data_IF_713334359895
#
_entry.id   IF_713334359895
#
_cell.length_a   1.000
_cell.length_b   1.000
_cell.length_c   1.000
_cell.angle_alpha   90.00
_cell.angle_beta   90.00
_cell.angle_gamma   90.00
#
_symmetry.space_group_name_H-M   'P 1'
#
loop_
_entity.id
_entity.type
_entity.pdbx_description
1 polymer ?
#
# COMPACT_ATOMS: atom_id res chain seq x y z
N UNK A 1 -20.91 -35.29 -0.70
CA UNK A 1 -20.68 -34.64 0.75
C UNK A 1 -20.41 -33.27 0.68
N UNK A 2 -21.41 -31.88 0.04
CA UNK A 2 -20.57 -30.38 0.08
C UNK A 2 -19.72 -30.06 1.24
N UNK A 3 -18.58 -29.31 1.51
CA UNK A 3 -18.42 -28.65 2.51
C UNK A 3 -18.14 -27.44 2.45
N UNK A 4 -19.08 -26.84 1.96
CA UNK A 4 -18.90 -25.00 1.33
C UNK A 4 -19.67 -24.57 1.80
N UNK A 5 -20.22 -23.89 3.36
CA UNK A 5 -20.61 -22.21 3.44
C UNK A 5 -20.36 -21.88 4.79
N UNK A 6 -19.37 -22.58 5.24
CA UNK A 6 -18.76 -21.88 6.65
C UNK A 6 -17.74 -21.18 6.27
N UNK A 7 -16.72 -20.91 5.65
CA UNK A 7 -15.39 -20.40 5.16
C UNK A 7 -15.34 -19.35 4.43
N UNK A 8 -16.77 -19.21 3.97
CA UNK A 8 -16.89 -17.77 2.91
C UNK A 8 -17.80 -16.74 4.04
N UNK A 9 -18.31 -16.98 5.05
CA UNK A 9 -18.56 -16.40 6.07
C UNK A 9 -17.70 -15.53 6.79
N UNK A 10 -16.83 -16.68 7.57
CA UNK A 10 -15.35 -15.75 8.44
C UNK A 10 -15.02 -15.43 7.55
N UNK A 11 -14.25 -15.62 6.56
CA UNK A 11 -13.42 -14.70 5.54
C UNK A 11 -14.65 -13.41 5.20
N UNK A 12 -15.24 -13.28 4.54
CA UNK A 12 -16.25 -11.98 4.59
C UNK A 12 -16.56 -11.05 5.40
N UNK A 13 -16.51 -11.48 6.78
CA UNK A 13 -16.34 -10.91 7.86
C UNK A 13 -15.26 -10.53 8.60
N UNK A 14 -13.78 -10.96 8.34
CA UNK A 14 -12.81 -10.90 8.40
C UNK A 14 -12.35 -9.34 7.60
N UNK A 15 -12.37 -9.75 6.32
CA UNK A 15 -12.59 -9.11 4.94
C UNK A 15 -13.19 -7.46 5.43
N UNK A 16 -14.66 -7.75 5.59
CA UNK A 16 -15.55 -6.36 6.19
C UNK A 16 -14.84 -5.77 7.50
N UNK A 17 -14.43 -6.08 8.40
CA UNK A 17 -13.75 -5.46 10.05
C UNK A 17 -12.69 -4.95 9.18
N UNK A 18 -11.59 -5.29 8.43
CA UNK A 18 -10.39 -5.08 7.81
C UNK A 18 -10.20 -3.88 6.78
N UNK A 19 -11.27 -4.52 6.15
CA UNK A 19 -11.58 -2.93 5.01
C UNK A 19 -12.79 -1.88 4.98
N UNK A 20 -13.62 -2.27 6.13
CA UNK A 20 -15.16 -1.42 6.09
C UNK A 20 -14.43 -0.12 6.99
N UNK A 21 -13.02 0.08 7.76
CA UNK A 21 -12.63 0.86 8.49
C UNK A 21 -12.05 1.81 7.05
N UNK A 22 -11.53 1.17 6.22
CA UNK A 22 -10.57 1.94 5.09
C UNK A 22 -11.73 2.21 4.31
N UNK A 23 -12.97 1.95 3.92
CA UNK A 23 -14.32 2.31 2.89
C UNK A 23 -14.92 3.18 3.59
N UNK A 24 -14.86 3.28 5.09
CA UNK A 24 -15.56 4.81 5.61
C UNK A 24 -14.88 6.14 5.39
N UNK A 25 -13.83 6.01 4.85
CA UNK A 25 -12.49 7.51 4.57
C UNK A 25 -13.09 8.42 3.43
N UNK A 26 -14.73 7.74 2.36
CA UNK A 26 -14.77 8.45 1.01
C UNK A 26 -15.60 9.40 1.06
N UNK A 27 -16.15 9.86 2.58
CA UNK A 27 -16.96 11.01 2.75
C UNK A 27 -16.79 12.26 3.80
N UNK A 28 -15.63 12.89 3.38
CA UNK A 28 -15.35 14.21 3.63
C UNK A 28 -14.33 14.87 3.50
N UNK A 29 -14.80 15.83 2.74
CA UNK A 29 -13.94 17.20 2.29
C UNK A 29 -13.08 17.68 2.03
N UNK A 30 -12.99 17.00 0.37
CA UNK A 30 -11.57 17.57 -0.52
C UNK A 30 -10.92 19.08 -0.42
N UNK A 31 -10.14 19.22 0.62
CA UNK A 31 -9.54 20.37 0.51
C UNK A 31 -8.59 19.56 0.06
N UNK A 32 -7.90 20.34 -1.21
CA UNK A 32 -6.61 19.85 -1.95
C UNK A 32 -5.10 20.06 -1.04
N UNK A 33 -4.86 18.84 -1.08
CA UNK A 33 -3.19 19.06 -0.50
C UNK A 33 -2.19 20.20 -0.29
N UNK A 34 -2.17 21.00 0.52
CA UNK A 34 -0.95 22.03 0.22
C UNK A 34 0.14 21.88 -0.62
N UNK A 35 0.33 20.57 -0.41
CA UNK A 35 1.90 20.12 -1.14
C UNK A 35 1.52 18.86 -2.28
N UNK A 36 0.82 19.50 -3.35
CA UNK A 36 0.48 17.98 -4.19
C UNK A 36 2.19 18.39 -5.35
N UNK A 37 2.67 16.48 -4.93
CA UNK A 37 3.54 16.47 -5.73
C UNK A 37 3.26 15.90 -6.96
N UNK A 38 4.27 16.43 -7.88
CA UNK A 38 4.25 16.32 -9.58
C UNK A 38 4.45 14.90 -9.68
N UNK A 39 3.57 14.39 -10.39
CA UNK A 39 3.80 12.89 -11.00
C UNK A 39 5.06 12.66 -11.63
N UNK A 40 5.53 13.20 -12.75
CA UNK A 40 6.58 13.23 -13.29
C UNK A 40 7.64 13.06 -12.40
N UNK A 41 7.26 13.85 -11.14
CA UNK A 41 8.94 14.32 -10.16
C UNK A 41 8.86 13.02 -8.71
N UNK A 42 7.76 12.66 -8.67
CA UNK A 42 7.44 11.15 -8.23
C UNK A 42 8.15 9.85 -8.29
N UNK A 43 8.19 10.07 -10.19
CA UNK A 43 8.31 8.48 -10.59
C UNK A 43 10.00 9.09 -11.21
N UNK A 44 10.44 10.19 -11.32
CA UNK A 44 11.84 10.34 -11.51
C UNK A 44 12.59 10.12 -10.07
N UNK A 45 11.86 10.53 -8.91
CA UNK A 45 12.80 9.87 -7.62
C UNK A 45 12.72 8.78 -7.30
N UNK A 46 11.54 7.89 -7.35
CA UNK A 46 11.21 6.44 -7.17
C UNK A 46 12.01 5.66 -7.81
N UNK A 47 12.90 5.97 -9.21
CA UNK A 47 13.50 5.43 -9.78
C UNK A 47 14.86 6.12 -10.10
N UNK A 48 15.30 7.18 -9.58
CA UNK A 48 16.87 7.53 -9.10
C UNK A 48 17.99 6.55 -8.72
N UNK A 49 17.49 5.89 -7.83
CA UNK A 49 17.93 4.89 -6.78
C UNK A 49 17.54 3.85 -6.05
N UNK A 50 15.87 3.57 -6.56
CA UNK A 50 15.45 2.18 -6.24
C UNK A 50 15.46 0.99 -6.66
N UNK A 51 14.82 0.24 -6.59
CA UNK A 51 14.47 -1.28 -6.75
C UNK A 51 14.13 -1.10 -8.18
N UNK A 52 13.23 -0.15 -8.62
CA UNK A 52 12.55 -0.01 -10.22
C UNK A 52 13.19 1.11 -10.93
N UNK A 53 13.53 0.86 -12.40
CA UNK A 53 14.11 1.48 -13.09
C UNK A 53 13.37 2.27 -13.63
N UNK A 54 13.42 3.86 -14.84
CA UNK A 54 12.45 4.30 -14.99
C UNK A 54 12.12 3.74 -16.23
N UNK A 55 12.17 2.41 -16.90
CA UNK A 55 11.66 1.56 -17.53
C UNK A 55 10.80 0.55 -17.29
N UNK A 56 10.22 0.32 -15.87
CA UNK A 56 9.59 0.00 -15.16
C UNK A 56 8.62 0.42 -14.91
N UNK A 57 8.49 1.54 -14.70
CA UNK A 57 7.00 2.20 -14.45
C UNK A 57 6.52 2.75 -15.38
N UNK A 58 5.42 1.81 -16.15
CA UNK A 58 4.89 1.93 -16.96
C UNK A 58 3.01 2.70 -17.01
N UNK A 59 2.32 3.61 -18.09
CA UNK A 59 1.31 3.45 -18.17
C UNK A 59 0.65 2.34 -18.30
N UNK A 60 -0.60 2.22 -17.80
CA UNK A 60 -1.85 1.26 -17.91
C UNK A 60 -2.61 1.18 -18.75
N UNK A 61 -2.43 0.20 -20.20
CA UNK A 61 -3.22 0.13 -21.08
C UNK A 61 -4.37 0.25 -21.20
N UNK A 62 -5.18 -0.11 -19.96
CA UNK A 62 -6.67 -0.65 -19.98
C UNK A 62 -6.94 0.15 -19.09
N UNK A 63 -6.69 1.85 -18.67
CA UNK A 63 -6.90 2.24 -17.75
C UNK A 63 -7.10 3.53 -17.86
N UNK A 64 -7.48 4.51 -17.45
CA UNK A 64 -7.68 6.08 -17.92
C UNK A 64 -6.17 6.81 -17.35
N UNK A 65 -5.95 7.70 -18.59
CA UNK A 65 -4.25 8.34 -18.43
C UNK A 65 -4.03 8.83 -16.78
N UNK A 66 -2.87 8.42 -15.77
CA UNK A 66 -2.78 8.96 -14.66
C UNK A 66 -2.43 7.73 -13.90
N UNK A 67 -3.10 6.47 -14.16
CA UNK A 67 -2.44 5.03 -13.98
C UNK A 67 -1.11 4.59 -14.25
N UNK A 68 -0.04 3.88 -13.05
CA UNK A 68 0.73 3.52 -13.84
C UNK A 68 0.99 2.17 -13.01
N UNK A 69 1.67 0.96 -12.97
CA UNK A 69 1.68 0.08 -13.32
C UNK A 69 3.63 -0.37 -12.58
N UNK A 70 3.72 -1.07 -12.20
CA UNK A 70 5.43 -1.37 -11.56
C UNK A 70 5.67 -2.45 -12.52
N UNK A 71 6.41 -2.75 -13.51
CA UNK A 71 6.86 -3.92 -14.22
C UNK A 71 8.16 -4.71 -13.83
N UNK A 72 8.55 -5.71 -13.58
CA UNK A 72 9.95 -6.08 -13.77
C UNK A 72 10.27 -6.50 -12.37
N UNK A 73 9.70 -5.88 -11.02
CA UNK A 73 10.04 -6.58 -9.87
C UNK A 73 9.58 -8.07 -10.05
N UNK A 74 10.34 -9.05 -9.62
CA UNK A 74 9.62 -10.24 -9.41
C UNK A 74 9.03 -9.85 -7.86
N UNK A 75 8.04 -11.08 -7.67
CA UNK A 75 7.08 -11.63 -6.59
C UNK A 75 6.38 -9.86 -6.60
N UNK A 76 6.53 -8.76 -6.58
CA UNK A 76 5.97 -7.09 -6.81
C UNK A 76 4.91 -7.39 -7.70
N UNK A 77 4.11 -6.68 -7.01
CA UNK A 77 2.49 -6.06 -8.09
C UNK A 77 2.58 -4.80 -7.04
N UNK A 78 2.28 -3.43 -7.66
CA UNK A 78 2.14 -2.25 -7.23
C UNK A 78 2.01 -1.24 -8.75
N UNK A 79 2.10 -0.02 -8.47
CA UNK A 79 1.59 1.01 -9.04
C UNK A 79 1.76 1.85 -8.80
N UNK A 80 1.01 3.44 -8.77
CA UNK A 80 0.69 4.61 -8.64
C UNK A 80 -0.93 4.68 -9.45
N UNK A 81 -1.45 5.96 -8.95
CA UNK A 81 -2.29 7.10 -9.45
C UNK A 81 -1.46 8.57 -9.25
N UNK A 82 -2.03 9.06 -10.43
CA UNK A 82 -2.15 10.36 -10.76
C UNK A 82 -3.44 10.97 -11.07
N UNK A 83 -3.52 11.84 -10.35
CA UNK A 83 -4.65 12.87 -10.46
C UNK A 83 -4.95 14.35 -10.70
N UNK A 84 -4.98 15.06 -11.85
CA UNK A 84 -4.72 16.04 -12.20
C UNK A 84 -3.08 16.88 -12.62
N UNK A 85 -2.54 15.54 -12.99
CA UNK A 85 -0.68 15.83 -12.53
C UNK A 85 -0.08 15.53 -11.58
N UNK A 86 -1.02 15.97 -10.13
CA UNK A 86 -0.26 15.30 -9.13
C UNK A 86 -0.35 13.94 -8.41
N UNK A 87 0.27 13.40 -7.90
CA UNK A 87 0.56 12.17 -7.55
C UNK A 87 -0.75 12.16 -6.23
N UNK A 88 -1.87 11.59 -6.44
CA UNK A 88 -3.06 11.08 -5.43
C UNK A 88 -2.83 9.36 -4.32
N UNK A 89 -2.09 8.21 -5.24
CA UNK A 89 -1.92 7.28 -4.42
C UNK A 89 -0.87 6.31 -5.01
N UNK A 90 0.15 5.58 -4.20
CA UNK A 90 1.17 5.20 -4.71
C UNK A 90 0.94 3.70 -3.54
N UNK A 91 1.00 2.41 -4.19
CA UNK A 91 1.29 1.08 -3.72
C UNK A 91 1.68 -0.05 -4.18
N UNK A 92 2.35 -1.05 -3.39
CA UNK A 92 2.43 -2.03 -4.04
C UNK A 92 2.30 -3.22 -2.69
N UNK A 93 2.27 -4.23 -3.41
CA UNK A 93 2.34 -5.87 -2.74
C UNK A 93 3.20 -7.16 -2.79
N UNK A 94 3.81 -7.29 -1.63
CA UNK A 94 5.14 -8.20 -2.06
C UNK A 94 4.55 -9.54 -1.51
N UNK A 95 4.41 -10.61 -2.83
CA UNK A 95 3.68 -11.54 -2.50
C UNK A 95 4.93 -12.93 -2.50
N UNK A 96 5.60 -12.67 -1.82
CA UNK A 96 7.11 -13.37 -0.61
C UNK A 96 7.83 -12.78 0.17
N UNK A 97 7.70 -13.46 1.14
CA UNK A 97 8.83 -13.17 2.48
C UNK A 97 9.61 -13.54 2.05
N UNK A 98 10.62 -13.51 0.52
CA UNK A 98 12.25 -13.67 0.53
C UNK A 98 12.72 -12.27 0.38
N UNK A 99 14.00 -12.56 1.04
CA UNK A 99 14.73 -11.51 1.64
C UNK A 99 14.96 -10.34 0.65
N UNK A 100 15.30 -10.55 -0.23
CA UNK A 100 14.97 -9.46 -1.53
C UNK A 100 13.98 -9.14 -2.11
N UNK A 101 12.65 -9.83 -2.15
CA UNK A 101 11.42 -9.21 -2.48
C UNK A 101 11.42 -8.06 -1.23
N UNK A 102 11.20 -8.69 -0.03
CA UNK A 102 10.96 -7.85 1.24
C UNK A 102 11.96 -6.39 1.54
N UNK A 103 13.20 -6.24 1.10
CA UNK A 103 13.97 -5.43 0.94
C UNK A 103 13.64 -4.23 -0.42
N UNK A 104 13.30 -5.11 -1.52
CA UNK A 104 12.75 -4.26 -2.64
C UNK A 104 11.45 -3.93 -2.32
N UNK A 105 10.23 -4.04 -1.56
CA UNK A 105 9.03 -3.51 -0.77
C UNK A 105 9.30 -2.33 -0.56
N UNK A 106 10.09 -3.02 0.97
CA UNK A 106 10.80 -1.56 2.15
C UNK A 106 11.70 -0.79 1.48
N UNK A 107 12.16 -0.61 0.17
CA UNK A 107 12.83 0.60 -0.21
C UNK A 107 11.69 1.71 -1.08
N UNK A 108 10.82 0.52 -2.14
CA UNK A 108 9.59 1.16 -2.75
C UNK A 108 9.06 2.70 -1.64
N UNK A 109 8.20 1.51 -0.22
CA UNK A 109 7.91 2.45 0.64
C UNK A 109 8.65 3.68 1.12
N UNK A 110 10.13 3.43 1.37
CA UNK A 110 10.70 4.26 2.07
C UNK A 110 11.28 5.39 1.15
N UNK A 111 11.42 5.09 -0.41
CA UNK A 111 11.81 6.18 -1.65
C UNK A 111 10.16 6.66 -1.53
N UNK A 112 9.03 6.36 -1.72
CA UNK A 112 7.68 6.86 -1.75
C UNK A 112 7.64 8.40 -0.80
N UNK A 113 7.74 7.84 0.59
CA UNK A 113 7.59 8.39 1.85
C UNK A 113 8.56 9.77 2.15
N UNK A 114 10.08 9.36 1.55
CA UNK A 114 11.20 10.10 1.40
C UNK A 114 10.70 11.94 0.47
N UNK A 115 9.28 11.14 -0.97
CA UNK A 115 8.96 12.10 -2.06
C UNK A 115 8.05 12.82 -1.37
N UNK A 116 6.89 12.41 -0.67
CA UNK A 116 5.44 12.90 -0.29
C UNK A 116 5.75 13.74 0.93
N UNK A 117 6.16 13.29 2.10
CA UNK A 117 6.73 14.03 3.27
C UNK A 117 7.92 13.85 3.70
N UNK A 118 9.16 14.30 3.15
CA UNK A 118 10.42 14.49 2.98
C UNK A 118 11.11 14.73 4.99
N UNK A 119 9.93 15.71 5.22
CA UNK A 119 10.33 16.26 6.78
C UNK A 119 9.92 15.46 7.34
N UNK A 120 8.81 14.99 7.23
CA UNK A 120 7.88 14.02 8.40
C UNK A 120 8.15 12.31 8.26
N UNK A 121 8.97 12.08 6.96
CA UNK A 121 9.51 10.41 6.70
C UNK A 121 10.49 10.41 8.20
N UNK A 122 10.05 9.07 9.08
CA UNK A 122 10.52 8.22 10.22
C UNK A 122 10.72 6.59 10.07
N UNK A 123 11.72 5.68 10.05
CA UNK A 123 11.94 4.68 9.29
C UNK A 123 11.18 3.87 10.67
N UNK A 124 10.99 4.45 12.11
CA UNK A 124 10.02 3.96 13.24
C UNK A 124 8.85 4.36 12.97
N UNK A 125 8.01 5.15 12.06
CA UNK A 125 6.46 4.93 11.74
C UNK A 125 6.39 3.86 10.99
N UNK A 126 6.90 3.69 9.80
CA UNK A 126 6.29 2.67 9.45
C UNK A 126 7.14 1.55 9.91
N UNK A 127 7.59 0.86 10.53
CA UNK A 127 7.89 -0.32 11.89
C UNK A 127 6.59 -0.23 12.78
N UNK A 128 6.11 0.57 13.03
CA UNK A 128 5.00 0.86 14.18
C UNK A 128 3.91 0.17 12.62
N UNK A 129 3.51 0.73 11.88
CA UNK A 129 2.28 0.26 10.87
C UNK A 129 2.43 -1.00 10.59
N UNK A 130 3.57 -1.49 10.22
CA UNK A 130 3.90 -3.07 9.97
C UNK A 130 3.64 -3.91 11.28
N UNK A 131 4.21 -3.18 12.22
CA UNK A 131 3.62 -3.52 14.03
C UNK A 131 2.47 -3.85 14.25
N UNK A 132 1.46 -2.80 13.98
CA UNK A 132 0.46 -2.96 14.02
C UNK A 132 -0.52 -3.57 12.89
N UNK A 133 -0.19 -4.16 11.84
CA UNK A 133 -0.73 -4.63 11.40
C UNK A 133 0.16 -6.04 11.36
N UNK A 134 0.79 -6.97 11.78
CA UNK A 134 0.68 -7.98 12.41
C UNK A 134 -0.02 -7.95 14.17
N UNK A 135 -0.18 -7.33 14.50
CA UNK A 135 -0.58 -7.79 16.16
C UNK A 135 -2.39 -7.48 15.85
N UNK A 136 -2.84 -7.05 14.46
CA UNK A 136 -4.19 -7.44 14.02
C UNK A 136 -4.54 -8.78 13.17
N UNK A 137 -3.27 -9.12 12.67
CA UNK A 137 -2.88 -10.29 12.17
C UNK A 137 -3.39 -11.41 12.95
N UNK A 138 -2.52 -11.59 13.83
CA UNK A 138 -2.24 -12.14 15.36
C UNK A 138 -3.53 -12.40 15.59
N UNK A 139 -4.18 -11.48 16.42
CA UNK A 139 -5.50 -11.36 16.74
C UNK A 139 -6.68 -12.11 15.75
N UNK A 140 -6.84 -11.49 14.65
CA UNK A 140 -7.76 -11.61 13.72
C UNK A 140 -7.38 -13.59 13.47
N UNK A 141 -6.55 -14.05 13.50
CA UNK A 141 -6.07 -15.69 13.06
C UNK A 141 -6.52 -16.30 14.85
N UNK A 142 -6.73 -15.79 15.87
CA UNK A 142 -6.90 -16.44 17.07
C UNK A 142 -8.09 -16.53 17.34
N UNK A 143 -9.03 -14.88 16.77
CA UNK A 143 -10.41 -14.76 16.76
C UNK A 143 -10.90 -15.46 16.08
N UNK A 144 -10.63 -15.86 14.20
CA UNK A 144 -11.51 -16.26 13.02
C UNK A 144 -10.63 -16.91 12.32
N UNK A 145 -9.70 -17.57 12.64
CA UNK A 145 -8.42 -18.45 12.10
C UNK A 145 -8.06 -17.86 10.32
N UNK A 146 -8.55 -16.55 10.23
CA UNK A 146 -7.33 -15.99 9.26
C UNK A 146 -6.85 -14.78 9.44
N UNK A 147 -5.31 -15.10 9.10
CA UNK A 147 -3.95 -14.04 9.46
C UNK A 147 -4.42 -12.66 8.27
N UNK A 148 -4.94 -12.17 8.48
CA UNK A 148 -5.32 -10.87 8.15
C UNK A 148 -5.40 -10.06 8.92
N UNK A 149 -4.68 -8.68 9.18
CA UNK A 149 -4.31 -7.49 9.66
C UNK A 149 -3.68 -6.59 8.69
N UNK A 150 -3.93 -5.17 9.68
CA UNK A 150 -4.27 -3.84 9.11
C UNK A 150 -3.35 -3.03 10.42
N UNK A 151 -2.59 -2.12 9.36
CA UNK A 151 -1.86 -0.98 10.57
C UNK A 151 -1.56 0.37 9.47
N UNK A 152 -1.40 1.31 10.22
CA UNK A 152 -1.38 2.59 9.18
C UNK A 152 -1.14 3.86 10.52
N UNK A 153 -0.49 5.02 9.39
CA UNK A 153 0.35 5.89 10.33
C UNK A 153 0.18 7.36 9.47
N UNK A 154 0.33 8.21 9.67
CA UNK A 154 0.17 9.16 9.43
C UNK A 154 1.64 10.46 8.97
N UNK A 155 1.88 10.74 8.13
CA UNK A 155 2.78 11.42 7.63
C UNK A 155 2.95 12.71 7.04
N UNK A 156 2.32 14.12 8.22
CA UNK A 156 1.64 14.96 7.60
C UNK A 156 0.43 15.15 6.36
N UNK A 157 0.33 15.00 5.28
CA UNK A 157 -1.06 15.43 4.61
C UNK A 157 -0.70 13.85 4.02
N UNK A 158 -0.20 12.91 4.10
CA UNK A 158 -0.19 11.58 3.74
C UNK A 158 -0.21 10.65 4.70
N UNK A 159 -0.59 9.31 4.11
CA UNK A 159 -1.27 8.13 4.77
C UNK A 159 -0.81 7.31 4.45
N UNK A 160 0.04 5.97 5.77
CA UNK A 160 0.56 5.03 5.04
C UNK A 160 -0.41 4.05 5.55
N UNK A 161 -0.42 2.99 4.64
CA UNK A 161 -1.89 2.08 5.04
C UNK A 161 -0.77 0.51 5.03
N UNK A 162 -0.65 -0.48 5.87
CA UNK A 162 -0.29 -1.82 5.52
C UNK A 162 -1.25 -2.90 5.95
N UNK A 163 -1.19 -3.47 4.86
CA UNK A 163 -2.06 -4.87 5.06
C UNK A 163 -1.66 -6.14 4.91
N UNK A 164 -1.85 -7.18 6.15
CA UNK A 164 -1.36 -8.61 5.55
C UNK A 164 -2.46 -8.94 5.14
N UNK A 165 -2.51 -9.85 3.34
CA UNK A 165 -3.23 -10.64 3.03
C UNK A 165 -2.97 -11.94 3.06
N UNK A 166 -4.01 -12.71 3.92
CA UNK A 166 -3.73 -14.28 3.73
C UNK A 166 -3.65 -14.97 2.10
N UNK A 167 -2.48 -15.55 2.39
CA UNK A 167 -2.32 -16.53 1.02
C UNK A 167 -1.97 -15.14 0.15
N UNK A 168 -1.75 -14.22 0.37
CA UNK A 168 -1.24 -13.09 -1.11
C UNK A 168 -0.04 -12.40 -0.51
N UNK A 169 0.35 -11.49 0.53
CA UNK A 169 1.59 -11.27 0.87
C UNK A 169 1.29 -10.10 1.78
N UNK A 170 2.15 -8.75 1.78
CA UNK A 170 2.48 -7.82 2.65
C UNK A 170 1.86 -6.50 1.35
N UNK A 171 1.16 -5.86 1.70
CA UNK A 171 0.63 -4.59 0.82
C UNK A 171 0.60 -3.07 1.67
N UNK A 172 1.50 -2.35 1.04
CA UNK A 172 1.15 -1.16 1.50
C UNK A 172 0.74 0.10 0.50
N UNK A 173 0.01 0.72 1.25
CA UNK A 173 -0.95 2.32 0.36
C UNK A 173 -0.35 3.33 1.09
N UNK A 174 0.18 4.51 -0.04
CA UNK A 174 0.35 5.59 0.45
C UNK A 174 -0.62 6.76 -0.49
N UNK A 175 -0.88 7.32 0.51
CA UNK A 175 -2.46 8.34 -0.32
C UNK A 175 -2.32 9.51 0.60
N UNK A 176 -2.69 10.76 -0.17
CA UNK A 176 -3.05 12.02 -0.08
C UNK A 176 -4.32 12.08 0.94
N UNK A 177 -4.48 12.80 2.25
CA UNK A 177 -5.78 13.35 2.46
C UNK A 177 -6.54 13.84 1.35
#
# INVERSE_FOLDING_TARGET
MAIWPQHRVVMVEAFARTYGWAALLVLGTFAGPAHAVDCPTFIARLTEAGPLLPAQVKPVANMPVGYYEFDGLSQIKGGLRCKSGALDTVGATALSGAADVMQSWSLIVARSLEVVAPGAFKTGKVADAIGHAKADAAKNHAALGVATGSGQVQFGDWYLSVVIIPNVGLQFEISGD
#
